data_IF_810254294761
#
_entry.id   IF_810254294761
#
_cell.length_a   1.000
_cell.length_b   1.000
_cell.length_c   1.000
_cell.angle_alpha   90.00
_cell.angle_beta   90.00
_cell.angle_gamma   90.00
#
_symmetry.space_group_name_H-M   'P 1'
#
loop_
_entity.id
_entity.type
_entity.pdbx_description
1 polymer ?
#
# COMPACT_ATOMS: atom_id res chain seq x y z
N UNK A 1 -15.57 0.41 -0.68
CA UNK A 1 -15.64 -0.36 0.16
C UNK A 1 -15.63 -0.11 2.00
N UNK A 2 -15.88 -0.61 3.02
CA UNK A 2 -16.11 0.02 4.38
C UNK A 2 -14.71 -0.26 4.81
N UNK A 3 -14.64 1.03 5.83
CA UNK A 3 -13.50 1.44 6.79
C UNK A 3 -12.90 -0.01 7.05
N UNK A 4 -13.44 -1.49 7.64
CA UNK A 4 -13.51 -2.61 8.84
C UNK A 4 -12.80 -3.21 7.46
N UNK A 5 -12.94 -3.25 6.44
CA UNK A 5 -12.65 -4.19 4.88
C UNK A 5 -11.24 -3.34 4.78
N UNK A 6 -10.81 -2.44 4.59
CA UNK A 6 -9.55 -1.75 4.26
C UNK A 6 -8.47 -1.99 5.87
N UNK A 7 -9.00 -2.03 6.68
CA UNK A 7 -8.47 -2.44 7.98
C UNK A 7 -8.09 -3.45 8.15
N UNK A 8 -8.51 -4.75 7.77
CA UNK A 8 -8.39 -6.30 7.79
C UNK A 8 -7.47 -6.68 6.72
N UNK A 9 -7.56 -5.84 5.21
CA UNK A 9 -6.70 -6.06 4.34
C UNK A 9 -5.32 -5.33 4.24
N UNK A 10 -5.39 -4.56 5.40
CA UNK A 10 -3.76 -3.29 5.78
C UNK A 10 -3.30 -5.14 6.96
N UNK A 11 -4.19 -5.05 7.68
CA UNK A 11 -3.50 -6.29 8.30
C UNK A 11 -2.94 -7.42 7.94
N UNK A 12 -3.59 -8.02 6.79
CA UNK A 12 -3.83 -9.36 6.17
C UNK A 12 -1.78 -9.08 5.51
N UNK A 13 -1.46 -7.47 4.71
CA UNK A 13 -0.71 -7.13 3.75
C UNK A 13 0.94 -7.01 4.27
N UNK A 14 0.29 -6.67 6.15
CA UNK A 14 1.01 -6.16 7.19
C UNK A 14 2.36 -7.39 7.47
N UNK A 15 1.00 -8.66 8.11
CA UNK A 15 1.45 -10.02 8.06
C UNK A 15 2.28 -10.86 6.68
N UNK A 16 1.59 -10.70 5.68
CA UNK A 16 2.71 -11.17 4.43
C UNK A 16 4.07 -10.55 4.40
N UNK A 17 4.09 -9.32 4.81
CA UNK A 17 5.27 -8.62 4.42
C UNK A 17 6.13 -8.75 5.71
N UNK A 18 5.63 -9.44 6.64
CA UNK A 18 6.45 -9.69 8.21
C UNK A 18 7.21 -8.21 8.53
N UNK A 19 6.18 -6.86 9.14
CA UNK A 19 5.98 -5.73 9.36
C UNK A 19 5.35 -5.57 10.44
N UNK A 20 6.32 -5.06 11.51
CA UNK A 20 5.32 -4.85 12.57
C UNK A 20 5.23 -3.00 12.92
N UNK A 21 4.30 -2.86 14.05
CA UNK A 21 4.26 -1.43 14.39
C UNK A 21 4.19 -0.53 13.49
N UNK A 22 3.27 -0.80 12.02
CA UNK A 22 2.57 -0.06 11.40
C UNK A 22 1.18 0.63 11.51
N UNK A 23 1.17 1.81 11.18
CA UNK A 23 -0.52 2.36 11.72
C UNK A 23 -1.15 2.56 10.20
N UNK A 24 -2.49 2.08 10.13
CA UNK A 24 -2.94 2.81 9.02
C UNK A 24 -4.36 3.90 9.73
N UNK A 25 -3.95 5.14 8.74
CA UNK A 25 -5.41 5.79 8.58
C UNK A 25 -6.26 6.30 7.03
N UNK A 26 -7.07 6.44 7.55
CA UNK A 26 -7.76 6.68 6.06
C UNK A 26 -8.37 7.88 6.44
N UNK A 27 -7.89 9.13 5.49
CA UNK A 27 -8.20 10.51 5.76
C UNK A 27 -8.39 11.40 3.99
N UNK A 28 -9.23 12.46 4.16
CA UNK A 28 -9.22 13.18 2.92
C UNK A 28 -7.90 13.55 2.78
N UNK A 29 -7.16 13.08 1.44
CA UNK A 29 -5.79 13.71 0.96
C UNK A 29 -6.09 14.59 -0.20
N UNK A 30 -5.52 15.82 -0.80
CA UNK A 30 -5.84 16.75 -1.85
C UNK A 30 -4.95 16.31 -3.07
N UNK A 31 -3.78 15.96 -3.03
CA UNK A 31 -3.15 15.60 -4.04
C UNK A 31 -2.21 14.01 -4.70
N UNK A 32 -2.37 13.18 -3.64
CA UNK A 32 -2.26 11.78 -3.40
C UNK A 32 -3.73 11.07 -2.93
N UNK A 33 -2.96 9.75 -3.66
CA UNK A 33 -3.85 8.91 -3.25
C UNK A 33 -3.56 8.13 -2.39
N UNK A 34 -2.42 7.88 -1.85
CA UNK A 34 -1.73 7.36 -0.83
C UNK A 34 -0.38 7.63 0.06
N UNK A 35 -0.17 7.43 1.06
CA UNK A 35 1.34 7.79 1.39
C UNK A 35 1.80 7.08 2.70
N UNK A 36 3.04 6.84 2.67
CA UNK A 36 3.60 6.42 4.04
C UNK A 36 4.86 7.52 4.79
N UNK A 37 4.29 7.29 5.90
CA UNK A 37 5.37 8.31 6.69
C UNK A 37 6.51 7.42 7.93
N UNK A 38 7.68 7.42 6.85
CA UNK A 38 8.63 7.04 7.53
C UNK A 38 8.76 7.06 8.89
N UNK A 39 8.74 8.19 9.53
CA UNK A 39 8.87 9.07 10.82
C UNK A 39 7.81 8.40 11.83
N UNK A 40 6.67 8.24 11.46
CA UNK A 40 5.43 8.02 12.16
C UNK A 40 5.34 6.56 11.92
N UNK A 41 5.77 5.48 11.42
CA UNK A 41 5.33 4.22 10.49
C UNK A 41 4.16 4.52 10.40
N UNK A 42 3.31 5.38 9.86
CA UNK A 42 1.57 5.66 9.22
C UNK A 42 1.49 5.29 8.00
N UNK A 43 0.58 4.67 7.56
CA UNK A 43 0.32 4.99 5.89
C UNK A 43 -1.27 5.41 5.81
N UNK A 44 -1.59 6.20 5.15
CA UNK A 44 -2.64 6.97 5.32
C UNK A 44 -2.54 6.92 3.90
N UNK A 45 -4.16 6.69 3.81
CA UNK A 45 -5.11 6.32 2.55
C UNK A 45 -5.83 7.17 2.40
N UNK A 46 -6.00 7.44 0.77
CA UNK A 46 -7.19 9.12 0.58
C UNK A 46 -8.35 8.51 0.93
N UNK A 47 -9.17 8.69 1.40
CA UNK A 47 -10.82 8.18 1.78
C UNK A 47 -10.95 8.28 0.31
N UNK A 48 -11.19 8.74 -0.31
CA UNK A 48 -11.94 8.98 -1.55
C UNK A 48 -11.47 7.52 -2.70
N UNK A 49 -10.12 6.80 -2.35
CA UNK A 49 -9.47 5.84 -3.05
C UNK A 49 -10.40 4.49 -2.61
N UNK A 50 -10.83 4.02 -1.23
CA UNK A 50 -11.71 3.34 -0.38
C UNK A 50 -13.11 3.44 -0.45
N UNK A 51 -13.71 4.61 -1.06
CA UNK A 51 -14.54 4.78 -1.51
C UNK A 51 -15.34 4.50 -2.73
N UNK A 52 -13.46 4.87 -3.95
CA UNK A 52 -14.06 4.51 -5.30
C UNK A 52 -13.57 3.52 -6.07
N UNK A 53 -12.54 2.73 -5.25
CA UNK A 53 -11.81 1.86 -6.41
C UNK A 53 -11.82 -0.08 -5.76
N UNK A 54 -11.81 -0.68 -6.62
CA UNK A 54 -12.37 -2.42 -6.40
C UNK A 54 -11.11 -2.36 -5.36
N UNK A 55 -11.16 -3.23 -4.57
CA UNK A 55 -10.75 -4.39 -3.83
C UNK A 55 -9.30 -4.60 -4.05
N UNK A 56 -9.05 -4.80 -5.19
CA UNK A 56 -7.53 -5.44 -5.96
C UNK A 56 -6.70 -4.17 -6.44
N UNK A 57 -7.66 -3.03 -6.48
CA UNK A 57 -7.02 -1.67 -6.92
C UNK A 57 -6.45 -0.80 -5.10
N UNK A 58 -7.38 -1.32 -4.10
CA UNK A 58 -7.00 -0.72 -2.83
C UNK A 58 -6.11 -1.62 -2.39
N UNK A 59 -5.84 -2.90 -2.46
CA UNK A 59 -4.84 -3.67 -1.76
C UNK A 59 -3.59 -3.30 -2.62
N UNK A 60 -3.48 -3.52 -4.08
CA UNK A 60 -1.95 -2.69 -4.56
C UNK A 60 -1.37 -1.37 -4.32
N UNK A 61 -2.52 -0.37 -3.74
CA UNK A 61 -1.90 0.86 -3.29
C UNK A 61 -1.48 0.26 -1.56
N UNK A 62 -1.99 -0.08 -1.12
CA UNK A 62 -1.54 -0.18 0.11
C UNK A 62 -0.36 -1.26 0.14
N UNK A 63 -0.22 -2.27 -0.46
CA UNK A 63 1.22 -2.73 -0.83
C UNK A 63 2.22 -2.27 -1.14
N UNK A 64 2.09 -0.65 -2.46
CA UNK A 64 2.86 -0.22 -2.85
C UNK A 64 3.41 0.92 -1.72
N UNK A 65 3.09 1.29 -1.14
CA UNK A 65 3.45 1.61 -0.13
C UNK A 65 4.47 1.20 0.92
N UNK A 66 3.91 -0.30 1.54
CA UNK A 66 4.35 -0.51 2.39
C UNK A 66 5.31 -1.68 2.15
N UNK A 67 5.40 -1.91 0.75
CA UNK A 67 6.93 -2.22 -0.03
C UNK A 67 7.99 -1.08 0.06
N UNK A 68 7.52 0.01 -0.39
CA UNK A 68 8.79 1.03 0.31
C UNK A 68 9.37 1.23 1.30
N UNK A 69 8.72 1.32 2.61
CA UNK A 69 9.22 0.88 3.84
C UNK A 69 9.90 -0.27 4.11
N UNK A 70 9.50 -1.41 3.61
CA UNK A 70 10.30 -2.26 3.79
C UNK A 70 11.69 -2.29 3.43
N UNK A 71 12.00 -1.87 1.76
CA UNK A 71 13.23 -1.99 1.17
C UNK A 71 13.60 -0.90 1.92
N UNK A 72 13.16 0.27 2.40
CA UNK A 72 13.79 1.44 3.13
C UNK A 72 13.97 2.16 1.57
N UNK A 73 13.64 2.26 0.28
CA UNK A 73 13.76 3.12 -0.79
C UNK A 73 12.99 3.34 -1.32
N UNK A 74 12.99 5.24 -1.84
CA UNK A 74 11.75 5.65 -2.37
C UNK A 74 11.55 5.31 -4.11
N UNK A 75 12.73 4.33 -4.63
CA UNK A 75 13.06 4.22 -5.83
C UNK A 75 11.81 2.75 -6.14
N UNK A 76 11.50 2.76 -7.56
CA UNK A 76 10.94 1.54 -8.18
C UNK A 76 11.83 0.65 -8.72
N UNK A 77 13.61 1.09 -7.81
CA UNK A 77 14.30 -0.29 -8.13
C UNK A 77 13.80 -2.19 -8.29
N UNK A 78 14.67 -2.95 -8.99
CA UNK A 78 14.92 -4.36 -8.58
C UNK A 78 14.43 -4.77 -7.40
N UNK A 79 14.68 -4.46 -6.31
CA UNK A 79 14.08 -4.69 -4.93
C UNK A 79 12.65 -4.54 -4.96
N UNK A 80 11.96 -3.49 -5.20
CA UNK A 80 10.92 -3.13 -4.96
C UNK A 80 9.97 -4.32 -6.08
N UNK A 81 10.34 -4.23 -7.18
CA UNK A 81 9.69 -5.05 -8.04
C UNK A 81 9.99 -6.50 -7.94
N UNK A 82 11.10 -7.36 -7.27
CA UNK A 82 10.99 -8.33 -6.76
C UNK A 82 10.17 -8.77 -5.18
N UNK A 83 9.50 -7.52 -4.32
CA UNK A 83 9.15 -8.10 -3.62
C UNK A 83 7.35 -7.68 -4.20
N UNK A 84 7.11 -6.52 -4.51
CA UNK A 84 5.63 -6.24 -5.36
C UNK A 84 5.61 -7.91 -6.17
N UNK A 85 6.44 -8.15 -7.27
CA UNK A 85 5.84 -9.38 -7.81
C UNK A 85 5.51 -10.54 -7.12
N UNK A 86 6.09 -11.13 -5.79
CA UNK A 86 6.30 -12.29 -5.09
C UNK A 86 5.02 -12.22 -4.80
N UNK A 87 3.73 -11.00 -4.28
CA UNK A 87 2.44 -10.96 -4.19
C UNK A 87 1.39 -10.40 -4.91
N UNK A 88 1.25 -9.75 -6.04
CA UNK A 88 1.01 -9.07 -7.23
C UNK A 88 0.91 -9.99 -7.82
N UNK A 89 -0.52 -10.13 -8.71
CA UNK A 89 -0.70 -10.90 -9.41
C UNK A 89 -0.23 -10.74 -11.04
N UNK A 90 0.24 -11.21 -12.03
CA UNK A 90 1.13 -11.08 -13.10
C UNK A 90 -0.06 -9.81 -14.63
N UNK A 91 -0.93 -9.44 -14.43
CA UNK A 91 -2.29 -8.83 -14.72
C UNK A 91 -2.17 -6.98 -14.06
N UNK A 92 -1.16 -7.05 -13.32
CA UNK A 92 -1.11 -5.17 -12.61
C UNK A 92 -0.13 -4.90 -13.13
N UNK A 93 1.44 -5.90 -13.77
CA UNK A 93 2.61 -5.03 -14.04
C UNK A 93 2.22 -4.09 -14.89
N UNK A 94 1.82 -3.08 -14.66
CA UNK A 94 2.28 -1.93 -15.68
C UNK A 94 3.99 -1.16 -15.59
N UNK A 95 4.40 -1.14 -16.22
CA UNK A 95 5.80 -1.26 -16.51
C UNK A 95 5.19 1.38 -16.50
N UNK A 96 5.78 1.10 -15.08
CA UNK A 96 6.07 2.86 -14.96
C UNK A 96 7.25 2.80 -16.33
N UNK A 97 7.10 3.95 -17.23
CA UNK A 97 8.23 3.87 -18.15
C UNK A 97 9.13 4.90 -17.38
#
# INVERSE_FOLDING_TARGET
>A
MERKEVIKLFKEIVKELGLEGIRIRIVPMKRKIASFSFKTKTLRVNRRVTELLDYELVRYIILHELVHFKINDANHGKRFLKNLGNITPKKMRKKSK
#
